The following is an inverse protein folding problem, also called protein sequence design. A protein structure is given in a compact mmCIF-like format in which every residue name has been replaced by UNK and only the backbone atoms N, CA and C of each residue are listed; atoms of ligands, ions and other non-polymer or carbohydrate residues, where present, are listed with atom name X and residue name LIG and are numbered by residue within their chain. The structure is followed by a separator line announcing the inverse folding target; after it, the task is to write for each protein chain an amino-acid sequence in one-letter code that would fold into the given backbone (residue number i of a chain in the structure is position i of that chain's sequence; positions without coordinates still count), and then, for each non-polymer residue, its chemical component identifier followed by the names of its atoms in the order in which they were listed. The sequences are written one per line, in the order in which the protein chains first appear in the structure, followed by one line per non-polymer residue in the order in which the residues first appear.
data_IF_569468365675
#
_entry.id   IF_569468365675
#
_cell.length_a   1.000
_cell.length_b   1.000
_cell.length_c   1.000
_cell.angle_alpha   90.00
_cell.angle_beta   90.00
_cell.angle_gamma   90.00
#
_symmetry.space_group_name_H-M   'P 1'
#
loop_
_entity.id
_entity.type
_entity.pdbx_description
1 polymer ?
#
# COMPACT_ATOMS: atom_id res chain seq x y z
N UNK A 1 30.96 52.40 -1.16
CA UNK A 1 30.95 52.32 -1.11
C UNK A 1 29.98 52.02 -1.68
N UNK A 2 29.82 51.08 -1.76
CA UNK A 2 29.07 50.16 -1.60
C UNK A 2 28.51 49.66 -1.66
N UNK A 3 28.17 49.01 -1.55
CA UNK A 3 27.69 48.18 -1.54
C UNK A 3 27.17 47.54 -1.88
N UNK A 4 26.94 47.22 -1.69
CA UNK A 4 26.34 46.54 -1.58
C UNK A 4 25.38 45.72 -1.90
N UNK A 5 25.07 45.71 -2.06
CA UNK A 5 24.12 44.99 -2.35
C UNK A 5 23.83 44.00 -2.30
N UNK A 6 24.08 43.81 -2.21
CA UNK A 6 23.67 42.62 -2.55
C UNK A 6 23.44 42.17 -2.08
N UNK A 7 22.89 42.31 -2.34
CA UNK A 7 22.17 41.69 -2.18
C UNK A 7 21.08 40.73 -2.30
N UNK A 8 21.26 40.76 -2.48
CA UNK A 8 20.30 40.47 -2.65
C UNK A 8 20.11 39.41 -3.29
N UNK A 9 19.81 39.14 -3.04
CA UNK A 9 19.35 38.50 -3.24
C UNK A 9 19.06 37.28 -3.54
N UNK A 10 18.67 37.45 -2.90
CA UNK A 10 18.48 36.52 -3.15
C UNK A 10 17.83 35.59 -3.15
N UNK A 11 17.13 35.44 -2.92
CA UNK A 11 16.26 35.56 -2.76
C UNK A 11 16.03 34.47 -3.50
N UNK A 12 15.82 34.10 -3.48
CA UNK A 12 15.42 33.40 -3.76
C UNK A 12 14.68 32.39 -3.95
N UNK A 13 14.66 32.24 -3.91
CA UNK A 13 13.79 31.27 -3.61
C UNK A 13 13.29 30.70 -3.86
N UNK A 14 13.04 29.94 -4.37
CA UNK A 14 12.40 29.95 -3.57
C UNK A 14 11.65 28.76 -4.57
N UNK A 15 11.63 27.93 -3.88
CA UNK A 15 11.29 26.57 -4.65
C UNK A 15 10.09 26.31 -4.36
N UNK A 16 9.25 25.90 -5.38
CA UNK A 16 8.25 26.17 -5.69
C UNK A 16 8.42 24.67 -5.81
N UNK A 17 8.01 24.10 -4.38
CA UNK A 17 8.33 22.41 -4.85
C UNK A 17 6.68 22.66 -5.26
N UNK A 18 6.65 21.96 -6.19
CA UNK A 18 5.18 21.25 -6.89
C UNK A 18 5.25 19.95 -5.99
N UNK A 19 4.35 19.97 -4.98
CA UNK A 19 4.25 18.84 -4.48
C UNK A 19 3.11 17.54 -5.07
N UNK A 20 4.08 16.74 -5.09
CA UNK A 20 3.08 16.28 -5.84
C UNK A 20 2.02 15.43 -4.71
N UNK A 21 0.62 15.27 -5.04
CA UNK A 21 -0.17 14.17 -4.01
C UNK A 21 0.40 12.97 -3.32
N UNK A 22 0.81 12.52 -1.94
CA UNK A 22 1.16 11.47 -1.87
C UNK A 22 0.04 10.27 -2.38
N UNK A 23 0.89 9.15 -2.32
CA UNK A 23 -0.19 7.90 -3.33
C UNK A 23 -0.88 7.60 -1.87
N UNK A 24 -2.15 6.89 -2.86
CA UNK A 24 -3.09 5.89 -1.78
C UNK A 24 -2.19 4.51 -1.52
N UNK A 25 -2.07 3.85 -0.65
CA UNK A 25 -0.99 3.07 -0.51
C UNK A 25 -1.51 2.34 0.99
N UNK A 26 -1.49 1.11 0.66
CA UNK A 26 -1.73 0.10 1.46
C UNK A 26 -0.45 -0.87 1.93
N UNK A 27 -0.11 -0.35 3.11
CA UNK A 27 1.27 -1.59 3.44
C UNK A 27 0.38 -2.74 4.90
N UNK A 28 0.91 -4.07 4.02
CA UNK A 28 0.53 -5.50 4.66
C UNK A 28 1.00 -6.00 5.59
N UNK A 29 0.81 -6.04 6.27
CA UNK A 29 1.76 -6.86 7.17
C UNK A 29 1.68 -8.69 7.86
N UNK A 30 2.17 -9.20 7.29
CA UNK A 30 1.71 -10.72 7.58
C UNK A 30 2.40 -11.35 8.64
N UNK A 31 1.14 -11.73 9.86
CA UNK A 31 1.99 -12.71 11.21
C UNK A 31 1.86 -13.97 11.06
N UNK A 32 2.51 -14.50 11.76
CA UNK A 32 1.82 -16.31 12.05
C UNK A 32 1.00 -16.37 13.36
N UNK A 33 0.81 -17.36 14.06
CA UNK A 33 0.11 -16.85 14.89
C UNK A 33 0.35 -16.73 16.83
N UNK A 34 1.64 -16.97 16.45
CA UNK A 34 2.92 -16.24 17.44
C UNK A 34 2.78 -14.81 17.12
N UNK A 35 2.66 -14.21 16.28
CA UNK A 35 2.49 -12.51 15.97
C UNK A 35 4.12 -12.55 15.31
N UNK A 36 4.75 -13.32 14.85
CA UNK A 36 5.86 -13.10 14.22
C UNK A 36 5.76 -12.99 12.66
N UNK A 37 6.61 -12.02 12.23
CA UNK A 37 6.51 -11.71 10.74
C UNK A 37 6.79 -12.83 9.45
N UNK A 38 5.47 -12.89 8.88
CA UNK A 38 6.21 -14.22 7.44
C UNK A 38 6.79 -13.50 6.07
N UNK A 39 7.71 -13.91 6.24
CA UNK A 39 8.60 -13.68 4.71
C UNK A 39 8.27 -14.73 3.18
N UNK A 40 7.58 -14.19 2.65
CA UNK A 40 7.82 -15.18 1.63
C UNK A 40 6.06 -15.41 1.30
N UNK A 41 5.08 -14.83 1.91
CA UNK A 41 3.66 -14.71 2.36
C UNK A 41 3.60 -14.30 0.57
N UNK A 42 2.04 -14.84 -0.03
CA UNK A 42 1.68 -14.02 -1.19
C UNK A 42 0.58 -13.36 -0.83
N UNK A 43 0.52 -12.25 -1.14
CA UNK A 43 -0.78 -11.35 -0.50
C UNK A 43 -1.65 -10.67 -1.67
N UNK A 44 -2.71 -11.08 -2.12
CA UNK A 44 -3.77 -10.53 -3.08
C UNK A 44 -4.38 -9.55 -1.87
N UNK A 45 -4.92 -8.48 -3.05
CA UNK A 45 -5.82 -7.24 -2.55
C UNK A 45 -6.84 -7.12 -3.91
N UNK A 46 -7.96 -7.60 -3.41
CA UNK A 46 -8.79 -7.63 -4.73
C UNK A 46 -9.93 -6.84 -4.14
N UNK A 47 -10.70 -5.95 -4.98
CA UNK A 47 -12.11 -5.96 -5.39
C UNK A 47 -13.04 -6.85 -5.85
N UNK A 48 -13.97 -7.82 -5.45
CA UNK A 48 -14.52 -8.75 -5.31
C UNK A 48 -15.66 -8.25 -6.84
N UNK A 49 -15.43 -8.51 -8.02
CA UNK A 49 -16.79 -8.39 -9.02
C UNK A 49 -17.86 -7.72 -8.47
N UNK A 50 -17.58 -6.27 -8.63
CA UNK A 50 -18.60 -5.72 -8.28
C UNK A 50 -19.54 -5.80 -9.95
N UNK A 51 -20.41 -5.57 -10.01
CA UNK A 51 -20.99 -5.80 -11.48
C UNK A 51 -21.62 -4.67 -11.62
N UNK A 52 -21.16 -3.67 -12.33
CA UNK A 52 -21.55 -2.44 -12.47
C UNK A 52 -23.01 -2.55 -13.41
N UNK A 53 -23.89 -1.31 -13.29
CA UNK A 53 -25.18 -1.12 -13.99
C UNK A 53 -25.24 -1.85 -15.56
N UNK A 54 -23.73 -1.67 -16.25
CA UNK A 54 -23.78 -1.92 -17.48
C UNK A 54 -23.63 -3.33 -17.84
N UNK A 55 -23.21 -4.61 -16.39
CA UNK A 55 -22.57 -5.48 -16.41
C UNK A 55 -21.35 -5.72 -16.71
N UNK A 56 -20.66 -4.47 -16.38
CA UNK A 56 -18.69 -4.58 -16.36
C UNK A 56 -18.55 -5.21 -15.08
N UNK A 57 -18.03 -5.99 -15.17
CA UNK A 57 -17.17 -7.03 -13.58
C UNK A 57 -15.68 -6.17 -13.64
N UNK A 58 -15.95 -5.36 -12.31
CA UNK A 58 -14.54 -4.90 -12.06
C UNK A 58 -13.60 -5.73 -11.04
N UNK A 59 -12.23 -5.86 -11.95
CA UNK A 59 -11.38 -6.93 -11.38
C UNK A 59 -10.26 -6.00 -11.13
N UNK A 60 -10.24 -5.47 -10.01
CA UNK A 60 -8.80 -4.86 -9.27
C UNK A 60 -8.28 -5.45 -8.38
N UNK A 61 -6.80 -6.01 -8.84
CA UNK A 61 -6.50 -6.83 -7.99
C UNK A 61 -4.82 -6.96 -8.20
N UNK A 62 -3.86 -6.92 -7.09
CA UNK A 62 -2.46 -6.22 -7.11
C UNK A 62 -2.13 -7.80 -5.75
N UNK A 63 -0.88 -8.25 -6.42
CA UNK A 63 -0.24 -9.56 -5.97
C UNK A 63 0.63 -9.14 -5.13
N UNK A 64 1.44 -9.40 -4.36
CA UNK A 64 3.03 -9.14 -3.57
C UNK A 64 3.49 -10.03 -2.93
N UNK A 65 4.65 -10.01 -2.53
CA UNK A 65 4.84 -11.21 -1.70
C UNK A 65 5.61 -10.37 -0.56
N UNK A 66 5.72 -11.10 0.71
CA UNK A 66 6.01 -10.31 2.12
C UNK A 66 7.28 -10.40 1.66
N UNK A 67 8.07 -9.39 2.27
CA UNK A 67 9.76 -8.88 2.52
C UNK A 67 9.97 -9.75 3.91
N UNK A 68 11.12 -9.19 4.24
CA UNK A 68 12.13 -10.04 5.71
C UNK A 68 11.17 -9.59 6.82
N UNK A 69 10.32 -8.41 6.54
CA UNK A 69 10.01 -7.60 7.98
C UNK A 69 8.20 -8.33 7.55
N UNK A 70 7.72 -9.28 7.15
CA UNK A 70 6.32 -9.96 6.33
C UNK A 70 5.93 -8.34 6.23
N UNK A 71 6.16 -7.66 5.04
CA UNK A 71 5.38 -6.91 4.59
C UNK A 71 4.88 -6.66 3.08
N UNK A 72 3.82 -6.48 2.53
CA UNK A 72 3.88 -5.80 1.25
C UNK A 72 3.24 -4.56 1.26
N UNK A 73 3.59 -4.03 -0.14
CA UNK A 73 3.07 -2.06 -0.54
C UNK A 73 2.81 -2.73 -1.87
N UNK A 74 1.29 -2.24 -1.66
CA UNK A 74 0.31 -1.96 -2.62
C UNK A 74 -0.29 -0.64 -3.20
N UNK A 75 0.28 -0.36 -4.18
CA UNK A 75 0.02 1.38 -4.85
C UNK A 75 -1.51 1.05 -5.70
N UNK A 76 -2.40 2.28 -5.45
CA UNK A 76 -3.61 2.75 -5.81
C UNK A 76 -3.94 3.88 -6.35
N UNK A 77 -4.84 3.98 -7.13
CA UNK A 77 -4.76 5.66 -7.94
C UNK A 77 -6.32 6.38 -7.01
N UNK A 78 -7.25 5.32 -6.20
CA UNK A 78 -8.00 5.93 -5.76
C UNK A 78 -8.44 5.25 -4.60
N UNK A 79 -9.21 5.79 -3.47
CA UNK A 79 -9.76 5.25 -2.75
C UNK A 79 -10.62 3.96 -2.86
N UNK A 80 -10.60 3.04 -2.43
CA UNK A 80 -11.47 1.85 -2.28
C UNK A 80 -11.47 1.06 -1.21
N UNK A 81 -11.98 -0.11 -1.40
CA UNK A 81 -12.24 -1.41 -0.24
C UNK A 81 -11.80 -2.45 -0.81
N UNK A 82 -10.81 -3.10 -0.11
CA UNK A 82 -10.32 -4.49 -1.15
C UNK A 82 -10.74 -5.17 -0.09
N UNK A 83 -10.72 -6.65 -0.26
CA UNK A 83 -10.56 -7.87 0.25
C UNK A 83 -8.70 -8.08 0.32
N UNK A 84 -8.22 -8.68 1.01
CA UNK A 84 -7.17 -9.20 1.45
C UNK A 84 -7.09 -10.81 1.34
N UNK A 85 -6.38 -11.55 1.12
CA UNK A 85 -5.83 -12.87 1.11
C UNK A 85 -4.82 -12.95 1.14
N UNK A 86 -3.97 -13.40 2.12
CA UNK A 86 -2.52 -13.97 2.61
C UNK A 86 -2.37 -15.43 2.66
N UNK A 87 -1.50 -15.96 1.98
CA UNK A 87 -0.98 -17.53 1.84
C UNK A 87 0.53 -17.55 1.92
N UNK A 88 0.40 -18.70 2.76
CA UNK A 88 2.08 -18.81 3.13
C UNK A 88 2.37 -20.91 2.37
N UNK A 89 2.77 -21.39 2.21
CA UNK A 89 3.07 -22.65 1.88
C UNK A 89 4.22 -22.79 2.62
N UNK A 90 4.11 -24.66 3.28
CA UNK A 90 5.10 -24.37 4.54
C UNK A 90 5.23 -25.73 3.89
N UNK A 91 6.16 -26.76 2.92
CA UNK A 91 6.28 -28.20 2.91
C UNK A 91 4.71 -28.64 2.31
N UNK A 92 4.01 -29.03 3.22
CA UNK A 92 2.89 -29.67 2.68
C UNK A 92 1.64 -29.23 3.45
N UNK A 93 2.00 -27.98 4.37
CA UNK A 93 1.16 -26.94 4.89
C UNK A 93 0.78 -25.99 3.90
N UNK A 94 -0.51 -25.75 4.08
CA UNK A 94 -0.70 -24.03 3.96
C UNK A 94 -1.17 -23.28 5.35
N UNK A 95 -0.49 -21.94 5.41
CA UNK A 95 -1.01 -20.98 6.12
C UNK A 95 -1.74 -19.69 5.27
N UNK A 96 -2.93 -19.35 5.94
CA UNK A 96 -3.68 -18.58 5.10
C UNK A 96 -4.40 -17.78 5.91
N UNK A 97 -4.78 -16.26 5.61
CA UNK A 97 -5.60 -15.42 6.64
C UNK A 97 -5.88 -14.35 5.49
N UNK A 98 -7.44 -14.31 5.83
CA UNK A 98 -8.02 -12.75 5.08
C UNK A 98 -8.39 -12.03 5.98
N UNK A 99 -8.53 -10.04 5.35
CA UNK A 99 -9.21 -9.30 5.97
C UNK A 99 -9.81 -8.48 4.91
N UNK A 100 -9.85 -7.17 5.53
CA UNK A 100 -10.77 -6.16 4.28
C UNK A 100 -10.12 -4.83 5.15
N UNK A 101 -9.54 -3.97 3.98
CA UNK A 101 -8.83 -2.45 3.73
C UNK A 101 -9.68 -1.84 3.14
N UNK A 102 -9.99 -0.95 4.03
CA UNK A 102 -10.42 0.22 3.46
C UNK A 102 -9.06 1.92 3.10
N UNK A 103 -9.14 1.64 1.52
CA UNK A 103 -7.98 2.50 1.37
C UNK A 103 -8.77 4.14 1.78
N UNK A 104 -7.77 5.08 1.68
CA UNK A 104 -8.55 6.65 1.90
C UNK A 104 -7.45 7.31 0.50
N UNK A 105 -8.17 8.21 -0.16
CA UNK A 105 -7.17 8.66 -1.16
C UNK A 105 -5.99 9.58 -0.47
N UNK A 106 -4.44 9.03 -1.29
CA UNK A 106 -3.58 10.34 -0.43
C UNK A 106 -2.93 9.95 0.60
N UNK A 107 -3.45 8.87 1.48
CA UNK A 107 -3.07 8.58 2.87
C UNK A 107 -2.10 6.98 2.56
N UNK A 108 -1.49 6.80 3.38
CA UNK A 108 -1.17 4.97 3.70
C UNK A 108 -1.99 4.61 4.86
N UNK A 109 -2.41 3.53 4.48
CA UNK A 109 -3.06 2.83 5.60
C UNK A 109 -2.52 1.27 5.98
N UNK A 110 -2.74 0.69 6.96
CA UNK A 110 -1.94 -0.25 7.69
C UNK A 110 -2.78 -1.40 7.94
N UNK A 111 -2.29 -2.67 7.50
CA UNK A 111 -3.61 -3.74 7.95
C UNK A 111 -2.12 -4.77 8.39
N UNK A 112 -2.81 -5.70 9.59
CA UNK A 112 -1.98 -6.73 9.72
C UNK A 112 -3.01 -8.16 9.57
N UNK A 113 -2.41 -8.85 8.89
CA UNK A 113 -3.17 -10.10 8.54
C UNK A 113 -2.45 -11.44 9.52
N UNK A 114 -3.36 -12.06 10.00
CA UNK A 114 -2.93 -13.66 10.40
C UNK A 114 -2.90 -14.73 9.90
N UNK A 115 -2.25 -15.17 9.32
CA UNK A 115 -2.69 -16.59 8.60
C UNK A 115 -1.62 -17.53 9.92
N UNK A 116 -2.89 -19.00 9.44
CA UNK A 116 -2.79 -20.06 10.73
C UNK A 116 -3.36 -21.62 9.60
#
# INVERSE_FOLDING_TARGET
MQYKIGLLIFTFFIIVSCEKAPDTKAIITVNDINGNPVQGATVWLSQNGLISPQGVVSNISDQQITDSQGQTVHIFELEKVLNINALKTQGNDFLSGSDVIKLVKNETVFKTVQIN
#
